data_IF_295940774082
#
_entry.id   IF_295940774082
#
_cell.length_a   1.000
_cell.length_b   1.000
_cell.length_c   1.000
_cell.angle_alpha   90.00
_cell.angle_beta   90.00
_cell.angle_gamma   90.00
#
_symmetry.space_group_name_H-M   'P 1'
#
loop_
_entity.id
_entity.type
_entity.pdbx_description
1 polymer ?
#
# COMPACT_ATOMS: atom_id res chain seq x y z
N UNK A 1 -23.85 -0.29 -10.35
CA UNK A 1 -22.55 -0.82 -9.99
C UNK A 1 -21.61 -0.57 -11.25
N UNK A 2 -20.74 -0.36 -11.42
CA UNK A 2 -19.90 0.06 -12.67
C UNK A 2 -19.39 -0.93 -12.48
N UNK A 3 -18.99 -1.76 -14.01
CA UNK A 3 -18.66 -2.85 -14.48
C UNK A 3 -16.95 -2.92 -14.69
N UNK A 4 -16.65 -1.50 -14.63
CA UNK A 4 -14.98 -1.20 -14.79
C UNK A 4 -14.43 -1.63 -13.42
N UNK A 5 -14.47 -1.99 -12.58
CA UNK A 5 -14.33 -1.95 -11.17
C UNK A 5 -14.17 -3.50 -10.67
N UNK A 6 -14.99 -4.18 -11.29
CA UNK A 6 -15.22 -5.72 -11.37
C UNK A 6 -13.88 -6.65 -11.64
N UNK A 7 -13.18 -5.93 -12.68
CA UNK A 7 -12.09 -6.86 -12.95
C UNK A 7 -10.18 -6.32 -12.39
N UNK A 8 -10.76 -5.32 -11.51
CA UNK A 8 -9.37 -4.85 -10.77
C UNK A 8 -9.60 -5.89 -9.70
N UNK A 9 -8.14 -5.93 -9.51
CA UNK A 9 -7.49 -7.07 -8.30
C UNK A 9 -6.67 -6.84 -7.16
N UNK A 10 -6.17 -5.36 -7.86
CA UNK A 10 -5.37 -4.89 -7.12
C UNK A 10 -5.01 -3.33 -7.44
N UNK A 11 -4.72 -2.35 -5.93
CA UNK A 11 -4.59 -0.84 -6.77
C UNK A 11 -3.04 -0.67 -6.13
N UNK A 12 -2.13 -0.24 -6.36
CA UNK A 12 -0.91 0.33 -6.09
C UNK A 12 -0.76 2.08 -6.21
N UNK A 13 0.18 2.18 -5.04
CA UNK A 13 0.27 3.61 -4.88
C UNK A 13 1.77 3.84 -4.82
N UNK A 14 2.25 5.08 -4.98
CA UNK A 14 3.43 5.43 -4.87
C UNK A 14 3.40 6.37 -3.43
N UNK A 15 4.55 6.43 -3.05
CA UNK A 15 4.10 7.09 -1.33
C UNK A 15 4.58 8.81 -0.64
N UNK A 16 5.60 8.74 -1.65
CA UNK A 16 6.42 10.03 -1.53
C UNK A 16 5.54 10.77 -2.22
N UNK A 17 4.77 11.91 -1.84
CA UNK A 17 4.18 13.03 -3.19
C UNK A 17 2.55 12.44 -3.38
N UNK A 18 2.22 10.64 -3.15
CA UNK A 18 1.31 10.62 -3.65
C UNK A 18 0.22 10.60 -2.30
N UNK A 19 0.67 9.28 -1.47
CA UNK A 19 0.02 8.12 -0.61
C UNK A 19 -0.03 9.65 0.66
N UNK A 20 1.45 10.26 0.94
CA UNK A 20 1.32 11.12 1.91
C UNK A 20 1.29 12.36 1.31
N UNK A 21 0.69 13.27 2.69
CA UNK A 21 0.44 14.79 2.23
C UNK A 21 1.08 15.51 2.64
N UNK A 22 1.64 17.23 2.50
CA UNK A 22 2.73 17.97 2.61
C UNK A 22 3.33 17.85 3.73
N UNK A 23 2.18 16.97 5.12
CA UNK A 23 2.65 17.03 6.31
C UNK A 23 3.31 15.96 6.63
N UNK A 24 3.71 14.97 5.37
CA UNK A 24 4.32 13.15 6.04
C UNK A 24 2.94 12.38 6.22
N UNK A 25 1.98 12.76 6.31
CA UNK A 25 0.29 12.40 6.94
C UNK A 25 -0.14 11.48 5.95
N UNK A 26 -0.91 10.16 5.78
CA UNK A 26 -2.24 10.03 5.33
C UNK A 26 -3.58 10.91 6.08
N UNK A 27 -3.77 10.95 5.01
CA UNK A 27 -5.44 11.53 4.86
C UNK A 27 -6.44 11.11 5.52
N UNK A 28 -7.21 11.04 6.38
CA UNK A 28 -8.37 10.39 6.60
C UNK A 28 -9.23 9.93 5.40
N UNK A 29 -9.37 11.18 4.80
CA UNK A 29 -10.16 10.76 3.32
C UNK A 29 -9.23 9.80 2.70
N UNK A 30 -8.06 9.47 2.15
CA UNK A 30 -7.72 8.78 1.70
C UNK A 30 -7.45 7.17 2.13
N UNK A 31 -7.20 7.41 3.93
CA UNK A 31 -7.50 6.05 4.37
C UNK A 31 -8.98 4.83 4.54
N UNK A 32 -9.94 6.57 4.78
CA UNK A 32 -11.48 5.40 4.09
C UNK A 32 -11.37 4.93 3.12
N UNK A 33 -11.03 5.74 1.76
CA UNK A 33 -10.90 5.30 0.41
C UNK A 33 -10.02 3.93 -0.01
N UNK A 34 -9.10 3.62 0.99
CA UNK A 34 -8.16 2.56 1.13
C UNK A 34 -9.20 1.13 1.88
N UNK A 35 -10.00 1.66 2.79
CA UNK A 35 -10.56 0.81 3.58
C UNK A 35 -11.85 0.15 2.36
N UNK A 36 -12.41 0.78 1.90
CA UNK A 36 -13.75 1.22 1.39
C UNK A 36 -13.02 -0.33 -0.19
N UNK A 37 -11.83 -0.12 -1.09
CA UNK A 37 -11.43 -0.83 -1.85
C UNK A 37 -11.04 -2.20 -1.18
N UNK A 38 -10.81 -2.74 0.29
CA UNK A 38 -10.42 -3.15 0.52
C UNK A 38 -11.54 -4.59 0.73
N UNK A 39 -12.57 -3.62 0.88
CA UNK A 39 -13.77 -4.19 1.33
C UNK A 39 -14.31 -5.00 0.57
N UNK A 40 -14.34 -4.34 -0.99
CA UNK A 40 -14.32 -5.21 -1.97
C UNK A 40 -13.96 -6.40 -2.57
N UNK A 41 -12.62 -6.70 -2.07
CA UNK A 41 -11.83 -7.33 -2.25
C UNK A 41 -10.72 -7.28 -2.92
N UNK A 42 -10.05 -5.82 -2.86
CA UNK A 42 -9.46 -5.17 -4.15
C UNK A 42 -8.42 -5.10 -3.12
N UNK A 43 -6.65 -5.31 -3.49
CA UNK A 43 -5.91 -5.84 -2.81
C UNK A 43 -4.69 -4.24 -2.97
N UNK A 44 -4.64 -3.67 -1.76
CA UNK A 44 -4.24 -2.25 -1.82
C UNK A 44 -2.50 -2.53 -1.36
N UNK A 45 -1.72 -1.95 -2.54
CA UNK A 45 -0.50 -1.63 -2.46
C UNK A 45 0.36 -0.78 -2.58
N UNK A 46 1.51 -1.10 -2.32
CA UNK A 46 2.41 0.18 -1.84
C UNK A 46 4.09 0.03 -3.10
N UNK A 47 4.08 1.15 -3.45
CA UNK A 47 5.26 0.97 -4.53
C UNK A 47 6.38 2.13 -3.63
N UNK A 48 7.94 2.07 -3.35
CA UNK A 48 8.19 3.27 -2.97
C UNK A 48 10.06 2.58 -3.35
N UNK A 49 10.83 3.63 -3.34
CA UNK A 49 12.20 3.36 -3.43
C UNK A 49 12.80 3.12 -2.42
N UNK A 50 11.93 3.08 -0.89
CA UNK A 50 12.64 3.02 0.26
C UNK A 50 13.11 1.70 0.82
N UNK A 51 13.48 1.56 1.89
CA UNK A 51 13.37 0.01 2.07
C UNK A 51 12.49 -0.75 2.47
N UNK A 52 11.86 -1.91 2.38
CA UNK A 52 10.57 -2.10 2.68
C UNK A 52 10.34 -2.54 4.32
N UNK A 53 11.37 -2.85 4.90
CA UNK A 53 11.04 -2.88 6.65
C UNK A 53 11.21 -1.72 7.14
N UNK A 54 12.17 -0.60 6.83
CA UNK A 54 11.30 0.72 7.53
C UNK A 54 10.20 1.37 6.98
N UNK A 55 10.05 0.76 5.58
CA UNK A 55 8.39 1.32 5.52
C UNK A 55 7.26 0.86 6.16
N UNK A 56 7.59 -0.27 6.23
CA UNK A 56 6.89 -1.47 7.01
C UNK A 56 6.13 -0.39 8.77
N UNK A 57 7.92 -0.15 9.14
CA UNK A 57 7.50 0.94 10.39
C UNK A 57 7.19 1.66 10.53
N UNK A 58 6.28 2.60 9.82
CA UNK A 58 5.85 3.70 9.73
C UNK A 58 4.31 3.47 9.59
N UNK A 59 3.93 2.50 9.20
CA UNK A 59 2.57 2.14 8.80
C UNK A 59 1.66 2.87 9.98
N UNK A 60 1.86 2.56 11.27
CA UNK A 60 1.29 3.14 12.41
C UNK A 60 1.36 4.61 12.23
N UNK A 61 2.33 4.84 12.12
CA UNK A 61 2.84 6.31 12.23
C UNK A 61 1.47 7.01 11.06
N UNK A 62 1.65 6.95 10.28
CA UNK A 62 0.94 7.04 9.08
C UNK A 62 -0.71 6.87 9.02
N UNK A 63 -1.22 6.19 9.97
CA UNK A 63 -2.27 5.33 10.33
C UNK A 63 -3.07 4.22 8.93
N UNK A 64 -2.18 3.67 8.72
CA UNK A 64 -2.92 2.64 7.65
C UNK A 64 -2.21 1.25 8.19
N UNK A 65 -1.56 1.30 9.37
CA UNK A 65 -1.30 -0.11 9.74
C UNK A 65 -2.54 -1.01 9.30
N UNK A 66 -2.08 -2.57 9.13
CA UNK A 66 -3.14 -3.33 8.93
C UNK A 66 -4.08 -2.93 7.23
N UNK A 67 -3.53 -1.87 6.66
CA UNK A 67 -4.49 -1.52 5.51
C UNK A 67 -3.43 -1.89 4.38
N UNK A 68 -2.17 -2.42 4.66
CA UNK A 68 -1.58 -2.63 3.47
C UNK A 68 -1.18 -4.16 3.17
N UNK A 69 -1.25 -4.68 1.84
CA UNK A 69 -1.35 -5.98 1.45
C UNK A 69 -0.23 -6.48 0.85
N UNK A 70 0.51 -5.57 0.04
CA UNK A 70 1.55 -6.27 -1.03
C UNK A 70 2.76 -4.61 -0.91
N UNK A 71 3.82 -4.83 -0.46
CA UNK A 71 4.75 -3.40 -0.44
C UNK A 71 5.70 -3.72 -1.45
N UNK A 72 5.56 -3.20 -2.27
CA UNK A 72 7.19 -3.15 -3.35
C UNK A 72 8.34 -2.17 -2.65
N UNK A 73 9.11 -2.14 -2.09
CA UNK A 73 10.52 -1.59 -2.14
C UNK A 73 11.76 -1.50 -2.42
N UNK A 74 13.02 -0.41 -2.58
CA UNK A 74 13.69 -0.66 -3.33
C UNK A 74 14.23 -0.82 -4.16
N UNK A 75 12.91 0.26 -4.82
CA UNK A 75 12.51 0.26 -6.09
C UNK A 75 12.30 -1.13 -7.21
N UNK A 76 12.33 -2.05 -6.53
CA UNK A 76 11.38 -3.80 -7.02
C UNK A 76 12.29 -4.35 -6.30
N UNK A 77 13.85 -4.16 -5.69
CA UNK A 77 13.54 -5.24 -5.19
C UNK A 77 13.84 -5.86 -4.06
N UNK A 78 12.75 -5.36 -3.08
CA UNK A 78 11.88 -6.19 -2.46
C UNK A 78 10.70 -6.22 -2.48
N UNK A 79 9.32 -7.54 -2.02
CA UNK A 79 8.40 -7.50 -2.18
C UNK A 79 8.40 -8.15 -0.90
N UNK A 80 7.09 -7.52 -0.04
CA UNK A 80 6.61 -8.00 1.00
C UNK A 80 5.06 -8.35 1.02
N UNK A 81 4.57 -9.06 0.74
CA UNK A 81 3.04 -9.42 0.24
C UNK A 81 2.54 -10.13 1.90
N UNK A 82 2.10 -9.41 2.07
CA UNK A 82 1.21 -9.86 3.65
C UNK A 82 -0.39 -10.41 3.52
N UNK A 83 -1.00 -10.45 2.63
CA UNK A 83 -1.85 -11.51 1.59
C UNK A 83 -1.82 -12.68 1.47
N UNK A 84 -0.81 -13.01 1.45
CA UNK A 84 0.03 -14.10 0.75
C UNK A 84 1.27 -14.81 1.79
N UNK A 85 1.31 -13.91 2.51
CA UNK A 85 2.65 -14.46 3.76
C UNK A 85 4.11 -14.98 2.68
N UNK A 86 4.03 -13.48 1.92
CA UNK A 86 5.89 -13.88 1.01
C UNK A 86 6.28 -12.74 1.24
N UNK A 87 7.84 -12.93 1.41
CA UNK A 87 8.74 -11.63 1.35
C UNK A 87 9.91 -12.24 0.30
N UNK A 88 10.03 -11.42 -0.70
CA UNK A 88 11.06 -11.76 -1.98
C UNK A 88 11.65 -10.31 -1.52
N UNK A 89 13.20 -10.84 -2.13
CA UNK A 89 14.26 -9.76 -1.74
C UNK A 89 15.54 -10.26 -2.94
N UNK A 90 16.00 -9.18 -3.87
CA UNK A 90 16.55 -9.28 -4.86
C UNK A 90 18.08 -7.90 -4.51
N UNK A 91 18.70 -8.68 -3.90
CA UNK A 91 19.79 -7.33 -3.90
C UNK A 91 21.35 -7.99 -4.56
#
# INVERSE_FOLDING_TARGET
>A
MDTTFSHIKAVFCDIDGTLLTSQHTVSPRTVAAIRALRERGVLFGLCTGRDAHATEAMYELWGIEGLVDVLVGCGGAEVIDRAHDIIIRHL
#
